data_IF_554303191573
#
_entry.id   IF_554303191573
#
_cell.length_a   1.000
_cell.length_b   1.000
_cell.length_c   1.000
_cell.angle_alpha   90.00
_cell.angle_beta   90.00
_cell.angle_gamma   90.00
#
_symmetry.space_group_name_H-M   'P 1'
#
loop_
_entity.id
_entity.type
_entity.pdbx_description
1 polymer ?
#
# COMPACT_ATOMS: atom_id res chain seq x y z
N UNK A 1 13.14 -58.77 -25.13
CA UNK A 1 12.45 -57.23 -24.75
C UNK A 1 13.56 -56.92 -25.95
N UNK A 2 12.63 -55.93 -27.06
CA UNK A 2 13.36 -54.95 -28.32
C UNK A 2 13.69 -54.17 -27.67
N UNK A 3 15.52 -53.88 -28.04
CA UNK A 3 16.15 -52.88 -27.67
C UNK A 3 15.71 -51.23 -28.01
N UNK A 4 14.76 -51.50 -28.97
CA UNK A 4 14.02 -49.69 -29.46
C UNK A 4 13.05 -49.60 -28.58
N UNK A 5 12.28 -50.17 -27.91
CA UNK A 5 11.73 -50.18 -27.00
C UNK A 5 12.31 -48.88 -26.09
N UNK A 6 13.19 -49.07 -24.95
CA UNK A 6 13.72 -48.26 -24.10
C UNK A 6 14.09 -46.78 -24.33
N UNK A 7 14.49 -46.76 -25.93
CA UNK A 7 14.95 -44.99 -26.28
C UNK A 7 13.73 -44.43 -26.31
N UNK A 8 12.88 -45.05 -27.18
CA UNK A 8 11.59 -44.95 -27.29
C UNK A 8 10.65 -44.22 -25.97
N UNK A 9 10.90 -44.96 -24.98
CA UNK A 9 10.07 -44.67 -23.83
C UNK A 9 10.63 -43.40 -23.23
N UNK A 10 12.17 -43.30 -23.08
CA UNK A 10 13.13 -42.09 -22.78
C UNK A 10 12.65 -41.18 -23.54
N UNK A 11 12.62 -41.03 -24.62
CA UNK A 11 12.28 -39.51 -25.39
C UNK A 11 10.99 -39.10 -24.94
N UNK A 12 10.01 -39.94 -24.91
CA UNK A 12 8.90 -39.83 -24.12
C UNK A 12 8.65 -39.20 -23.13
N UNK A 13 9.48 -39.98 -22.18
CA UNK A 13 9.53 -38.81 -20.84
C UNK A 13 10.37 -37.47 -20.48
N UNK A 14 11.45 -37.60 -21.46
CA UNK A 14 12.08 -36.68 -22.00
C UNK A 14 11.07 -35.54 -21.97
N UNK A 15 10.11 -35.75 -23.23
CA UNK A 15 9.08 -34.53 -24.08
C UNK A 15 8.42 -34.34 -22.54
N UNK A 16 7.76 -35.32 -22.11
CA UNK A 16 7.04 -35.20 -20.75
C UNK A 16 7.93 -33.90 -19.79
N UNK A 17 8.81 -33.98 -19.76
CA UNK A 17 9.84 -33.21 -18.52
C UNK A 17 10.09 -31.79 -18.98
N UNK A 18 10.55 -32.10 -20.55
CA UNK A 18 10.06 -30.53 -20.91
C UNK A 18 8.97 -29.73 -21.38
N UNK A 19 7.96 -30.49 -21.50
CA UNK A 19 6.95 -29.88 -21.88
C UNK A 19 6.35 -29.31 -20.53
N UNK A 20 6.33 -29.94 -18.67
CA UNK A 20 6.38 -29.65 -17.64
C UNK A 20 7.22 -28.79 -17.34
N UNK A 21 8.45 -28.39 -17.45
CA UNK A 21 9.38 -27.12 -17.73
C UNK A 21 8.50 -25.81 -17.95
N UNK A 22 8.34 -26.04 -19.23
CA UNK A 22 7.69 -25.37 -20.32
C UNK A 22 6.35 -24.71 -19.60
N UNK A 23 5.46 -25.80 -18.92
CA UNK A 23 4.07 -25.55 -18.25
C UNK A 23 4.59 -24.79 -17.15
N UNK A 24 5.18 -24.91 -15.96
CA UNK A 24 5.55 -25.24 -14.48
C UNK A 24 5.46 -23.62 -14.86
N UNK A 25 5.64 -23.17 -12.94
CA UNK A 25 5.48 -22.12 -12.31
C UNK A 25 6.14 -20.80 -12.37
N UNK A 26 7.07 -20.97 -14.18
CA UNK A 26 7.11 -19.69 -14.88
C UNK A 26 6.97 -19.83 -16.30
N UNK A 27 5.80 -20.12 -16.73
CA UNK A 27 5.83 -19.90 -17.79
C UNK A 27 4.63 -18.95 -17.94
N UNK A 28 4.82 -18.67 -19.38
CA UNK A 28 4.83 -16.89 -19.89
C UNK A 28 3.34 -16.63 -19.22
N UNK A 29 2.27 -17.35 -19.78
CA UNK A 29 1.01 -16.90 -19.14
C UNK A 29 1.04 -16.56 -17.84
N UNK A 30 1.44 -17.30 -16.69
CA UNK A 30 1.38 -17.08 -15.31
C UNK A 30 1.87 -15.71 -14.78
N UNK A 31 3.08 -15.24 -15.43
CA UNK A 31 3.70 -14.47 -15.50
C UNK A 31 3.12 -12.97 -15.61
N UNK A 32 1.95 -13.77 -16.93
CA UNK A 32 1.32 -12.30 -17.30
C UNK A 32 -0.07 -11.86 -16.66
N UNK A 33 -0.39 -13.09 -16.00
CA UNK A 33 -1.93 -12.92 -15.45
C UNK A 33 -1.59 -12.17 -13.53
N UNK A 34 0.12 -12.56 -13.00
CA UNK A 34 0.70 -12.07 -12.05
C UNK A 34 0.93 -10.62 -12.31
N UNK A 35 1.31 -10.22 -13.41
CA UNK A 35 1.74 -8.74 -14.11
C UNK A 35 0.37 -7.78 -13.64
N UNK A 36 -0.76 -8.23 -14.40
CA UNK A 36 -1.69 -7.93 -15.03
C UNK A 36 -2.88 -7.69 -13.19
N UNK A 37 -2.60 -8.75 -12.81
CA UNK A 37 -3.14 -8.19 -10.56
C UNK A 37 -1.98 -7.23 -10.23
N UNK A 38 -1.02 -7.48 -10.32
CA UNK A 38 0.27 -6.25 -9.80
C UNK A 38 -0.33 -5.05 -10.32
N UNK A 39 -0.49 -4.73 -11.72
CA UNK A 39 -1.04 -3.23 -12.14
C UNK A 39 -2.31 -3.12 -11.41
N UNK A 40 -2.99 -3.90 -11.80
CA UNK A 40 -4.89 -3.17 -10.77
C UNK A 40 -4.40 -2.71 -9.33
N UNK A 41 -3.73 -3.65 -8.66
CA UNK A 41 -3.39 -3.45 -7.31
C UNK A 41 -3.01 -2.32 -6.90
N UNK A 42 -1.95 -1.72 -7.93
CA UNK A 42 -0.58 -0.33 -7.84
C UNK A 42 -2.01 0.82 -7.77
N UNK A 43 -2.66 0.26 -8.93
CA UNK A 43 -3.97 1.63 -9.30
C UNK A 43 -4.48 1.95 -8.32
N UNK A 44 -5.03 0.76 -7.48
CA UNK A 44 -6.00 0.72 -6.30
C UNK A 44 -5.31 1.78 -5.19
N UNK A 45 -3.77 1.38 -4.87
CA UNK A 45 -2.84 1.65 -3.81
C UNK A 45 -3.00 3.26 -4.24
N UNK A 46 -2.78 3.90 -5.51
CA UNK A 46 -2.28 4.74 -5.74
C UNK A 46 -3.17 6.28 -5.77
N UNK A 47 -4.55 5.16 -5.98
CA UNK A 47 -5.81 6.31 -5.51
C UNK A 47 -5.96 6.17 -4.38
N UNK A 48 -5.58 5.51 -3.17
CA UNK A 48 -6.17 5.40 -1.96
C UNK A 48 -5.23 6.12 -1.61
N UNK A 49 -3.52 6.32 -1.77
CA UNK A 49 -2.89 7.38 -1.02
C UNK A 49 -3.41 8.84 -1.54
N UNK A 50 -3.51 9.01 -2.61
CA UNK A 50 -4.36 10.44 -3.11
C UNK A 50 -5.55 10.93 -1.95
N UNK A 51 -6.10 10.16 -1.70
CA UNK A 51 -7.12 10.12 -0.89
C UNK A 51 -7.15 10.47 0.74
N UNK A 52 -6.01 9.69 1.42
CA UNK A 52 -5.47 9.65 2.12
C UNK A 52 -4.65 11.20 2.71
N UNK A 53 -3.76 11.40 1.32
CA UNK A 53 -2.73 12.59 1.41
C UNK A 53 -3.76 13.43 1.53
N UNK A 54 -5.62 13.84 0.66
CA UNK A 54 -6.34 14.86 0.75
C UNK A 54 -6.94 15.12 1.94
N UNK A 55 -7.19 13.62 2.81
CA UNK A 55 -8.43 13.76 4.04
C UNK A 55 -6.73 14.26 5.10
N UNK A 56 -5.40 14.20 5.03
CA UNK A 56 -4.81 14.39 5.91
C UNK A 56 -4.37 15.88 5.93
N UNK A 57 -4.30 16.82 5.02
CA UNK A 57 -4.52 17.70 4.63
C UNK A 57 -5.80 18.58 5.37
N UNK A 58 -7.12 17.99 5.36
CA UNK A 58 -8.26 18.32 5.34
C UNK A 58 -7.86 18.84 7.43
N UNK A 59 -7.24 17.12 7.66
CA UNK A 59 -7.55 17.21 9.24
C UNK A 59 -6.27 17.99 9.66
N UNK A 60 -5.29 18.64 9.18
CA UNK A 60 -3.85 19.66 9.58
C UNK A 60 -5.07 21.02 9.45
N UNK A 61 -5.69 21.37 8.52
CA UNK A 61 -6.18 22.35 8.13
C UNK A 61 -7.13 22.47 9.45
N UNK A 62 -8.28 21.82 9.89
CA UNK A 62 -9.14 21.85 10.64
C UNK A 62 -8.14 21.84 12.17
N UNK A 63 -6.88 21.34 12.68
CA UNK A 63 -6.37 21.33 13.72
C UNK A 63 -6.27 23.02 14.11
N UNK A 64 -5.43 23.52 13.00
CA UNK A 64 -5.13 24.70 12.63
C UNK A 64 -5.91 25.80 12.70
N UNK A 65 -7.01 25.51 12.34
CA UNK A 65 -8.41 26.61 12.74
C UNK A 65 -8.70 26.27 14.20
N UNK A 66 -8.95 25.05 14.96
CA UNK A 66 -9.52 24.90 15.98
C UNK A 66 -8.25 25.68 17.18
N UNK A 67 -7.00 25.40 16.66
CA UNK A 67 -6.10 25.65 18.03
C UNK A 67 -6.04 27.84 17.60
N UNK A 68 -6.64 28.12 16.01
CA UNK A 68 -6.57 29.67 16.44
C UNK A 68 -7.81 30.12 16.73
N UNK A 69 -8.70 29.47 17.12
CA UNK A 69 -10.31 29.30 17.65
C UNK A 69 -9.64 29.29 19.76
N UNK A 70 -9.02 28.57 19.93
CA UNK A 70 -8.16 28.42 21.66
C UNK A 70 -7.71 29.41 21.72
N UNK A 71 -7.13 29.59 20.59
CA UNK A 71 -5.86 31.38 21.13
C UNK A 71 -6.89 32.42 21.16
N UNK A 72 -8.12 32.47 20.43
CA UNK A 72 -8.87 33.70 20.75
C UNK A 72 -9.88 33.74 22.01
N UNK A 73 -10.35 32.31 22.17
CA UNK A 73 -11.20 32.25 23.41
C UNK A 73 -10.49 32.57 24.60
N UNK A 74 -9.05 32.41 24.65
CA UNK A 74 -7.73 32.17 26.11
C UNK A 74 -7.86 33.70 25.73
N UNK A 75 -7.37 34.61 24.59
CA UNK A 75 -6.71 35.50 24.75
C UNK A 75 -8.10 37.05 25.38
N UNK A 76 -9.29 36.56 24.28
CA UNK A 76 -10.32 37.76 24.90
C UNK A 76 -11.69 36.95 25.98
N UNK A 77 -11.68 35.85 26.00
CA UNK A 77 -12.40 35.36 27.32
C UNK A 77 -11.48 34.97 28.25
N UNK A 78 -10.53 35.00 28.66
CA UNK A 78 -10.21 34.16 29.54
C UNK A 78 -10.15 32.68 30.12
N UNK A 79 -10.71 32.05 28.75
CA UNK A 79 -11.25 30.71 28.94
C UNK A 79 -10.20 29.56 29.26
N UNK A 80 -10.11 28.72 30.00
CA UNK A 80 -9.10 27.94 31.07
C UNK A 80 -9.65 26.61 30.78
N UNK A 81 -8.77 25.62 30.43
CA UNK A 81 -9.44 24.05 31.13
C UNK A 81 -9.24 23.99 32.26
N UNK A 82 -10.65 22.69 33.09
CA UNK A 82 -11.02 22.57 34.20
C UNK A 82 -9.38 21.60 34.53
N UNK A 83 -8.61 22.37 35.38
CA UNK A 83 -7.38 22.14 35.90
C UNK A 83 -6.20 22.35 35.10
N UNK A 84 -6.74 23.52 34.50
CA UNK A 84 -5.69 24.23 33.75
C UNK A 84 -4.51 25.74 34.55
N UNK A 85 -3.60 25.36 34.41
CA UNK A 85 -2.82 26.98 34.96
C UNK A 85 -2.21 27.55 33.91
N UNK A 86 -3.30 28.84 33.53
CA UNK A 86 -2.20 29.39 32.15
C UNK A 86 -1.74 30.67 32.85
N UNK A 87 -0.11 30.86 32.17
CA UNK A 87 0.65 31.98 32.35
C UNK A 87 1.27 32.79 31.41
N UNK A 88 1.36 34.11 31.33
CA UNK A 88 1.57 34.93 30.84
C UNK A 88 2.80 35.57 30.93
N UNK A 89 3.69 35.17 30.41
CA UNK A 89 4.94 35.64 30.21
C UNK A 89 5.16 36.99 29.65
N UNK A 90 5.24 38.47 30.19
CA UNK A 90 5.87 39.64 29.44
C UNK A 90 6.96 39.84 29.46
N UNK A 91 8.29 40.27 28.26
CA UNK A 91 9.73 40.23 28.63
C UNK A 91 9.14 41.62 29.38
N UNK A 92 10.42 41.79 30.49
CA UNK A 92 10.60 42.75 31.24
C UNK A 92 11.60 44.09 30.55
#
# INVERSE_FOLDING_TARGET
MNPRIVPLVLLLLLVAVQAQLWTGRGSVGHVQEMKDKIAVQKQANDRARQENERLSSEVSDLRDGLDMVEEKARSELGMVKPNEVYVHVAPR
#
